data_IF_390819111511
#
_entry.id   IF_390819111511
#
_cell.length_a   1.000
_cell.length_b   1.000
_cell.length_c   1.000
_cell.angle_alpha   90.00
_cell.angle_beta   90.00
_cell.angle_gamma   90.00
#
_symmetry.space_group_name_H-M   'P 1'
#
loop_
_entity.id
_entity.type
_entity.pdbx_description
1 polymer ?
#
# COMPACT_ATOMS: atom_id res chain seq x y z
N UNK A 1 33.93 28.34 23.65
CA UNK A 1 33.65 28.39 22.13
C UNK A 1 34.37 27.44 21.31
N UNK A 2 33.07 26.60 21.08
CA UNK A 2 33.12 25.94 19.70
C UNK A 2 32.12 24.99 19.20
N UNK A 3 30.79 25.27 19.07
CA UNK A 3 29.63 24.81 18.82
C UNK A 3 29.68 23.42 17.33
N UNK A 4 29.98 22.56 17.59
CA UNK A 4 29.82 21.60 16.32
C UNK A 4 28.38 21.63 15.25
N UNK A 5 28.76 22.26 14.64
CA UNK A 5 27.04 22.36 13.94
C UNK A 5 26.96 21.36 13.16
N UNK A 6 26.18 19.98 13.16
CA UNK A 6 25.82 19.27 12.78
C UNK A 6 24.87 19.43 11.25
N UNK A 7 25.94 19.81 10.29
CA UNK A 7 25.11 19.55 8.67
C UNK A 7 24.35 18.53 8.68
N UNK A 8 23.06 18.68 8.42
CA UNK A 8 21.58 17.90 8.19
C UNK A 8 21.93 17.73 6.45
N UNK A 9 22.85 16.70 5.76
CA UNK A 9 22.89 16.50 4.37
C UNK A 9 21.40 16.26 3.85
N UNK A 10 21.05 17.35 2.89
CA UNK A 10 19.84 17.17 1.99
C UNK A 10 20.55 16.48 0.89
N UNK A 11 20.31 15.01 0.81
CA UNK A 11 20.61 14.72 -0.15
C UNK A 11 19.31 14.62 -1.55
N UNK A 12 19.47 15.26 -2.84
CA UNK A 12 18.93 15.25 -3.55
C UNK A 12 18.41 13.94 -3.97
N UNK A 13 17.67 13.23 -3.94
CA UNK A 13 17.23 12.07 -4.95
C UNK A 13 16.89 12.37 -6.46
N UNK A 14 18.08 12.77 -7.36
CA UNK A 14 18.01 12.61 -8.43
C UNK A 14 17.29 11.80 -9.11
N UNK A 15 15.69 11.81 -9.67
CA UNK A 15 15.08 10.51 -9.65
C UNK A 15 15.80 10.55 -11.38
N UNK A 16 16.13 9.40 -11.92
CA UNK A 16 16.94 9.36 -13.18
C UNK A 16 15.31 9.28 -14.31
N UNK A 17 14.81 10.39 -14.23
CA UNK A 17 13.70 10.76 -15.56
C UNK A 17 14.12 10.22 -17.03
N UNK A 18 14.04 9.21 -17.71
CA UNK A 18 13.73 9.39 -18.92
C UNK A 18 11.93 10.23 -19.27
N UNK A 19 12.17 10.93 -19.88
CA UNK A 19 11.16 11.74 -20.50
C UNK A 19 11.13 12.15 -22.43
N UNK A 20 10.00 10.91 -22.84
CA UNK A 20 9.78 11.64 -24.30
C UNK A 20 8.20 12.34 -24.06
N UNK A 21 9.07 13.65 -25.01
CA UNK A 21 8.30 14.81 -25.37
C UNK A 21 7.12 14.83 -25.93
N UNK A 22 5.62 14.95 -25.30
CA UNK A 22 4.84 14.79 -25.97
C UNK A 22 4.90 16.03 -26.76
N UNK A 23 5.18 15.58 -28.27
CA UNK A 23 5.25 16.99 -29.39
C UNK A 23 4.25 18.39 -29.23
N UNK A 24 4.67 19.66 -28.84
CA UNK A 24 3.26 20.71 -30.08
C UNK A 24 4.86 20.81 -30.51
N UNK A 25 4.87 21.31 -32.05
CA UNK A 25 5.57 21.38 -33.26
C UNK A 25 7.08 22.81 -32.75
N UNK A 26 7.85 22.66 -32.72
CA UNK A 26 8.76 24.06 -32.91
C UNK A 26 10.71 23.97 -32.91
N UNK A 27 11.68 24.30 -33.60
CA UNK A 27 12.72 23.80 -33.68
C UNK A 27 13.46 24.80 -32.55
N UNK A 28 14.25 24.11 -32.25
CA UNK A 28 15.89 24.58 -32.21
C UNK A 28 16.06 25.29 -30.52
N UNK A 29 17.02 24.69 -30.06
CA UNK A 29 18.28 25.21 -29.24
C UNK A 29 18.05 25.93 -27.84
N UNK A 30 19.18 25.36 -26.74
CA UNK A 30 19.44 25.95 -25.78
C UNK A 30 19.39 27.38 -25.94
N UNK A 31 19.34 27.72 -24.81
CA UNK A 31 19.34 29.26 -23.50
C UNK A 31 18.93 30.43 -23.52
N UNK A 32 18.31 30.62 -22.34
CA UNK A 32 18.19 31.92 -21.90
C UNK A 32 16.35 32.28 -21.88
N UNK A 33 16.12 32.38 -20.40
CA UNK A 33 15.05 33.25 -19.39
C UNK A 33 14.52 34.42 -20.31
N UNK A 34 13.38 34.16 -20.81
CA UNK A 34 12.69 35.71 -20.36
C UNK A 34 10.99 35.48 -20.07
N UNK A 35 10.41 35.69 -19.07
CA UNK A 35 9.21 36.06 -18.37
C UNK A 35 8.20 36.43 -19.37
N UNK A 36 6.80 35.69 -18.85
CA UNK A 36 5.96 35.82 -20.04
C UNK A 36 4.68 35.08 -19.51
N UNK A 37 3.90 36.18 -18.09
CA UNK A 37 2.44 35.63 -18.51
C UNK A 37 1.50 35.54 -19.37
N UNK A 38 0.61 34.58 -19.64
CA UNK A 38 -0.86 34.77 -20.30
C UNK A 38 -1.54 34.26 -19.78
N UNK A 39 -2.39 34.95 -19.41
CA UNK A 39 -3.93 34.70 -18.77
C UNK A 39 -4.82 34.54 -19.83
N UNK A 40 -5.88 33.60 -19.67
CA UNK A 40 -6.85 32.70 -20.50
C UNK A 40 -7.86 33.93 -20.25
N UNK A 41 -8.66 34.82 -20.96
CA UNK A 41 -9.82 35.32 -21.30
C UNK A 41 -10.43 34.24 -21.73
N UNK A 42 -12.32 35.07 -20.84
CA UNK A 42 -13.13 34.44 -21.68
C UNK A 42 -13.34 34.84 -22.73
N UNK A 43 -14.34 34.62 -23.82
CA UNK A 43 -15.26 34.68 -24.64
C UNK A 43 -16.40 34.00 -24.86
N UNK A 44 -17.43 35.18 -24.18
CA UNK A 44 -18.63 34.72 -24.71
C UNK A 44 -19.23 34.66 -25.92
N UNK A 45 -20.31 33.74 -26.35
CA UNK A 45 -21.27 34.38 -27.66
C UNK A 45 -22.67 33.81 -26.84
N UNK A 46 -23.28 34.69 -26.82
CA UNK A 46 -24.89 34.57 -26.60
C UNK A 46 -25.62 33.55 -27.64
N UNK A 47 -27.13 33.22 -27.50
CA UNK A 47 -27.99 33.16 -28.13
C UNK A 47 -28.89 32.39 -26.82
N UNK A 48 -30.02 33.36 -27.18
CA UNK A 48 -31.53 33.38 -26.28
C UNK A 48 -32.67 33.06 -27.27
N UNK A 49 -33.09 32.23 -26.14
CA UNK A 49 -34.52 31.90 -26.11
C UNK A 49 -34.79 30.57 -24.99
N UNK A 50 -35.63 30.56 -24.39
CA UNK A 50 -36.97 31.25 -24.11
C UNK A 50 -37.83 30.38 -23.16
N UNK A 51 -38.28 30.69 -21.80
CA UNK A 51 -39.42 30.27 -21.04
C UNK A 51 -40.04 28.75 -20.66
N UNK A 52 -39.34 28.49 -19.49
CA UNK A 52 -40.76 27.76 -18.82
C UNK A 52 -40.19 27.92 -17.40
N UNK A 53 -41.30 27.84 -16.57
CA UNK A 53 -41.25 27.82 -14.97
C UNK A 53 -40.96 26.28 -14.21
N UNK A 54 -40.83 26.24 -13.29
CA UNK A 54 -41.27 25.74 -12.03
C UNK A 54 -40.30 25.63 -10.65
N UNK A 55 -41.21 26.22 -9.48
CA UNK A 55 -40.60 26.81 -7.94
C UNK A 55 -39.97 25.37 -7.43
N UNK A 56 -38.93 25.46 -6.33
CA UNK A 56 -39.22 24.44 -5.52
C UNK A 56 -38.22 24.97 -4.51
N UNK A 57 -38.42 25.89 -3.24
CA UNK A 57 -37.83 26.61 -2.25
C UNK A 57 -37.72 25.34 -1.21
N UNK A 58 -35.91 25.28 -0.71
CA UNK A 58 -35.77 24.91 0.96
C UNK A 58 -34.63 25.86 1.24
N UNK A 59 -35.36 26.88 2.49
CA UNK A 59 -34.31 27.55 3.11
C UNK A 59 -33.62 27.04 3.51
N UNK A 60 -31.88 26.61 4.33
CA UNK A 60 -31.35 26.11 5.44
C UNK A 60 -30.88 27.73 5.76
N UNK A 61 -31.56 27.70 7.03
CA UNK A 61 -30.26 28.93 7.42
C UNK A 61 -29.59 28.55 8.96
N UNK A 62 -28.66 29.03 9.15
CA UNK A 62 -27.60 29.00 10.03
C UNK A 62 -27.40 30.14 11.09
N UNK A 63 -28.08 29.94 11.96
CA UNK A 63 -27.46 31.37 12.66
C UNK A 63 -26.46 31.09 14.02
N UNK A 64 -25.37 31.68 13.34
CA UNK A 64 -24.22 31.97 14.49
C UNK A 64 -24.49 32.46 16.17
N UNK A 65 -23.69 31.72 16.65
CA UNK A 65 -23.45 32.76 18.28
C UNK A 65 -22.14 31.88 19.17
N UNK A 66 -21.94 32.74 20.18
CA UNK A 66 -20.07 32.52 20.35
C UNK A 66 -19.58 32.54 21.69
N UNK A 67 -18.31 32.53 21.88
CA UNK A 67 -17.71 32.92 23.17
C UNK A 67 -17.29 31.43 24.14
N UNK A 68 -16.53 31.16 24.47
CA UNK A 68 -15.66 32.03 25.80
C UNK A 68 -13.99 31.80 25.83
N UNK A 69 -13.57 32.99 25.89
CA UNK A 69 -12.11 33.34 26.59
C UNK A 69 -11.78 32.81 27.87
N UNK A 70 -10.69 32.44 28.34
CA UNK A 70 -9.86 32.15 29.56
C UNK A 70 -8.53 31.79 29.58
N UNK A 71 -7.52 32.43 29.51
CA UNK A 71 -6.79 32.65 30.41
C UNK A 71 -5.66 31.19 30.94
N UNK A 72 -4.52 30.71 30.25
CA UNK A 72 -2.94 30.63 31.72
C UNK A 72 -2.32 31.07 31.09
N UNK A 73 -1.47 32.38 32.07
CA UNK A 73 -0.04 32.33 33.01
C UNK A 73 1.10 31.75 32.09
N UNK A 74 2.01 33.09 31.56
CA UNK A 74 3.45 32.85 31.77
C UNK A 74 4.00 32.25 33.07
N UNK A 75 5.05 31.57 33.49
CA UNK A 75 5.93 31.48 34.29
C UNK A 75 7.41 30.71 33.88
N UNK A 76 8.15 31.60 34.77
CA UNK A 76 9.45 31.87 34.33
C UNK A 76 10.38 30.79 35.33
N UNK A 77 11.30 30.44 34.72
CA UNK A 77 12.61 29.87 35.21
C UNK A 77 12.55 29.22 37.02
N UNK A 78 12.83 28.22 37.31
CA UNK A 78 14.15 28.18 38.39
C UNK A 78 14.99 26.60 38.19
N UNK A 79 16.29 26.28 37.63
CA UNK A 79 16.73 25.75 37.64
C UNK A 79 17.39 24.85 38.93
N UNK A 80 17.61 23.59 39.17
CA UNK A 80 18.54 22.52 39.97
C UNK A 80 18.32 21.07 39.17
N UNK A 81 19.57 20.75 39.73
CA UNK A 81 20.10 19.30 39.87
C UNK A 81 19.78 18.46 37.99
N UNK A 82 20.84 18.19 37.55
CA UNK A 82 20.95 16.61 36.84
C UNK A 82 21.17 15.73 37.88
N UNK A 83 20.23 14.42 37.75
CA UNK A 83 20.79 13.58 38.21
C UNK A 83 20.21 12.22 37.03
N UNK A 84 21.60 12.29 36.64
CA UNK A 84 21.19 11.02 35.23
C UNK A 84 20.65 9.97 35.85
N UNK A 85 19.37 10.11 35.51
CA UNK A 85 18.63 8.70 34.88
C UNK A 85 18.18 7.91 33.96
N UNK A 86 18.66 7.02 33.30
CA UNK A 86 18.76 6.37 32.05
C UNK A 86 17.34 6.31 31.77
N UNK A 87 17.16 7.08 30.90
CA UNK A 87 15.67 6.26 30.23
C UNK A 87 15.86 5.08 29.48
N UNK A 88 15.33 4.30 29.55
CA UNK A 88 14.90 3.07 28.79
C UNK A 88 14.05 2.99 27.61
N UNK A 89 14.99 2.71 26.65
CA UNK A 89 14.63 2.59 25.09
C UNK A 89 13.34 2.06 25.49
N UNK A 90 12.16 3.09 24.53
CA UNK A 90 10.78 3.06 24.94
C UNK A 90 10.77 2.28 23.42
N UNK A 91 10.23 1.12 23.60
CA UNK A 91 9.43 0.47 21.95
C UNK A 91 8.50 1.46 21.84
N UNK A 92 8.68 1.70 20.44
CA UNK A 92 7.70 2.09 19.91
C UNK A 92 7.13 1.04 19.33
N UNK A 93 6.25 0.61 19.90
CA UNK A 93 5.43 -0.27 19.06
C UNK A 93 4.83 -0.13 18.15
N UNK A 94 4.86 -0.02 17.29
CA UNK A 94 4.21 -0.07 16.25
C UNK A 94 2.99 -0.79 16.03
N UNK A 95 1.90 -0.66 16.20
CA UNK A 95 0.31 -1.10 16.11
C UNK A 95 0.52 -2.75 15.04
N UNK A 96 0.90 -3.84 16.14
CA UNK A 96 1.11 -5.03 15.76
C UNK A 96 0.02 -5.64 14.27
N UNK A 97 0.17 -5.19 12.94
CA UNK A 97 -0.46 -6.17 12.09
C UNK A 97 -0.31 -7.80 12.37
N UNK A 98 -1.32 -8.71 11.95
CA UNK A 98 -1.29 -10.11 11.47
C UNK A 98 -1.59 -10.54 10.05
N UNK A 99 -1.22 -12.07 9.83
CA UNK A 99 -2.03 -12.22 8.64
C UNK A 99 -2.36 -13.54 8.95
N UNK A 100 -3.39 -14.04 8.60
CA UNK A 100 -4.19 -14.94 8.42
C UNK A 100 -4.66 -15.73 7.50
N UNK A 101 -4.58 -17.01 7.55
CA UNK A 101 -5.06 -17.96 6.42
C UNK A 101 -6.21 -18.88 7.47
N UNK A 102 -7.53 -19.13 6.93
CA UNK A 102 -8.27 -20.36 7.13
C UNK A 102 -8.96 -21.07 6.21
N UNK A 103 -8.15 -21.83 5.60
CA UNK A 103 -8.49 -22.55 4.20
C UNK A 103 -8.59 -23.90 4.55
N UNK A 104 -9.06 -25.29 3.25
CA UNK A 104 -8.67 -26.35 3.54
C UNK A 104 -7.31 -26.69 3.22
N UNK A 105 -6.66 -28.02 4.08
CA UNK A 105 -5.53 -28.29 3.31
C UNK A 105 -5.63 -29.58 2.06
N UNK A 106 -4.33 -30.10 1.38
CA UNK A 106 -4.80 -31.23 0.68
C UNK A 106 -4.65 -32.52 1.82
N UNK A 107 -5.76 -32.13 2.59
CA UNK A 107 -5.26 -33.30 4.09
C UNK A 107 -7.01 -33.76 3.76
N UNK A 108 -7.24 -35.01 4.28
CA UNK A 108 -8.44 -35.81 4.02
C UNK A 108 -8.02 -36.57 5.66
N UNK A 109 -8.97 -36.43 6.40
CA UNK A 109 -9.41 -37.24 7.82
C UNK A 109 -9.92 -38.79 7.02
N UNK A 110 -9.78 -39.43 8.59
CA UNK A 110 -10.31 -40.85 8.41
C UNK A 110 -11.57 -40.65 8.20
N UNK A 111 -12.71 -40.17 7.78
CA UNK A 111 -14.17 -40.40 7.33
C UNK A 111 -13.84 -39.46 5.87
N UNK A 112 -12.79 -39.09 5.27
CA UNK A 112 -12.69 -38.90 4.02
C UNK A 112 -13.20 -37.28 3.50
N UNK A 113 -13.00 -36.85 5.17
CA UNK A 113 -13.33 -35.29 4.85
C UNK A 113 -12.22 -34.61 4.64
N UNK A 114 -12.36 -33.00 4.37
CA UNK A 114 -11.14 -32.18 4.39
C UNK A 114 -10.64 -31.52 5.49
N UNK A 115 -10.04 -31.63 5.85
CA UNK A 115 -9.49 -31.50 7.03
C UNK A 115 -8.83 -29.29 6.97
N UNK A 116 -9.23 -28.76 7.11
CA UNK A 116 -9.03 -27.22 7.51
C UNK A 116 -7.76 -26.62 8.48
N UNK A 117 -6.97 -25.72 8.08
CA UNK A 117 -6.17 -25.16 9.11
C UNK A 117 -6.17 -23.70 9.27
N UNK A 118 -5.83 -23.51 10.72
CA UNK A 118 -5.86 -21.88 10.47
C UNK A 118 -4.63 -21.75 10.81
N UNK A 119 -4.03 -20.56 10.08
CA UNK A 119 -2.55 -20.24 9.92
C UNK A 119 -2.83 -18.21 10.30
N UNK A 120 -2.00 -18.13 11.57
CA UNK A 120 -1.63 -17.07 11.93
C UNK A 120 0.07 -16.39 12.43
N UNK A 121 0.63 -15.35 11.47
CA UNK A 121 1.72 -15.01 11.84
C UNK A 121 2.10 -13.36 11.96
N UNK A 122 2.68 -12.74 12.28
CA UNK A 122 3.03 -11.47 11.68
C UNK A 122 3.90 -11.24 10.61
N UNK A 123 4.27 -9.98 10.15
CA UNK A 123 4.85 -9.71 8.96
C UNK A 123 6.10 -10.53 9.01
N UNK A 124 6.73 -10.02 10.25
CA UNK A 124 8.33 -10.71 10.42
C UNK A 124 8.75 -11.99 10.57
N UNK A 125 7.56 -12.95 10.85
CA UNK A 125 7.16 -14.26 11.67
C UNK A 125 8.13 -14.42 12.71
N UNK A 126 7.66 -13.17 13.56
CA UNK A 126 8.31 -13.22 15.07
C UNK A 126 7.64 -14.41 15.82
N UNK A 127 6.09 -14.24 15.41
CA UNK A 127 5.31 -15.57 16.16
C UNK A 127 4.50 -15.90 15.04
N UNK A 128 4.28 -17.87 15.34
CA UNK A 128 3.44 -18.58 14.32
C UNK A 128 2.80 -18.86 14.98
N UNK A 129 1.29 -19.28 14.40
CA UNK A 129 0.04 -20.73 14.92
C UNK A 129 -0.24 -21.19 14.01
N UNK A 130 -0.34 -22.30 14.49
CA UNK A 130 -1.47 -23.43 13.23
C UNK A 130 -2.22 -24.21 14.10
N UNK A 131 -3.34 -24.23 13.87
CA UNK A 131 -4.06 -25.43 14.22
C UNK A 131 -5.56 -25.69 13.13
N UNK A 132 -5.63 -26.92 13.18
CA UNK A 132 -6.48 -27.99 12.35
C UNK A 132 -7.62 -27.97 12.54
N UNK A 133 -8.31 -27.88 11.99
CA UNK A 133 -10.07 -27.66 12.21
C UNK A 133 -10.69 -29.43 11.52
N UNK A 134 -11.81 -29.73 12.07
CA UNK A 134 -12.58 -30.59 11.27
C UNK A 134 -13.53 -29.74 10.13
N UNK A 135 -13.92 -30.36 8.95
CA UNK A 135 -14.76 -29.66 8.08
C UNK A 135 -16.64 -29.36 8.70
N UNK A 136 -16.95 -30.10 9.22
CA UNK A 136 -17.87 -29.58 10.33
C UNK A 136 -17.88 -28.18 11.42
N UNK A 137 -16.87 -28.09 11.94
CA UNK A 137 -16.31 -26.90 13.11
C UNK A 137 -15.96 -25.34 11.72
N UNK A 138 -16.48 -25.13 10.80
CA UNK A 138 -15.78 -24.29 10.02
C UNK A 138 -16.58 -23.08 9.75
N UNK A 139 -16.94 -22.07 10.97
CA UNK A 139 -17.46 -20.64 10.97
C UNK A 139 -17.11 -20.09 11.84
N UNK A 140 -17.35 -18.62 11.64
CA UNK A 140 -17.28 -17.57 12.04
C UNK A 140 -16.91 -17.40 14.04
N UNK A 141 -17.45 -18.20 14.15
CA UNK A 141 -17.82 -18.08 15.64
C UNK A 141 -16.14 -19.39 16.46
N UNK A 142 -16.09 -20.56 15.57
CA UNK A 142 -15.00 -21.14 16.31
C UNK A 142 -13.69 -20.69 15.89
N UNK A 143 -13.70 -19.28 14.58
CA UNK A 143 -12.24 -18.71 14.42
C UNK A 143 -12.21 -18.15 14.99
N UNK A 144 -13.44 -17.46 16.03
CA UNK A 144 -13.00 -16.38 16.97
C UNK A 144 -12.66 -16.80 17.91
N UNK A 145 -13.12 -17.74 18.22
CA UNK A 145 -12.57 -18.68 19.34
C UNK A 145 -11.44 -18.98 19.52
N UNK A 146 -10.67 -19.32 18.64
CA UNK A 146 -9.10 -19.72 17.76
C UNK A 146 -8.41 -18.10 18.08
N UNK A 147 -8.96 -17.11 17.31
CA UNK A 147 -8.09 -15.61 17.67
C UNK A 147 -7.39 -15.85 19.18
N UNK A 148 -9.05 -15.59 19.98
CA UNK A 148 -8.58 -15.54 21.31
C UNK A 148 -7.86 -16.41 22.37
N UNK A 149 -8.21 -17.63 21.46
CA UNK A 149 -7.00 -18.71 22.17
C UNK A 149 -5.26 -18.26 21.76
N UNK A 150 -5.26 -17.59 20.72
CA UNK A 150 -4.09 -17.39 19.88
C UNK A 150 -3.00 -15.96 20.73
N UNK A 151 -4.29 -15.23 21.14
CA UNK A 151 -3.77 -14.03 22.24
C UNK A 151 -3.44 -14.62 23.62
N UNK A 152 -4.34 -15.49 23.85
CA UNK A 152 -4.20 -16.21 25.67
C UNK A 152 -3.03 -17.15 25.22
N UNK A 153 -2.57 -17.86 25.00
CA UNK A 153 -1.19 -18.98 24.50
C UNK A 153 -0.01 -18.17 24.04
N UNK A 154 -0.05 -17.14 23.36
CA UNK A 154 1.12 -15.97 23.08
C UNK A 154 1.58 -15.23 23.95
N UNK A 155 0.44 -15.07 24.74
CA UNK A 155 0.64 -13.80 25.65
C UNK A 155 0.41 -12.65 24.77
N UNK A 156 0.29 -12.52 23.71
CA UNK A 156 0.17 -11.30 23.00
C UNK A 156 -0.93 -10.49 23.21
N UNK A 157 -0.95 -9.10 23.10
CA UNK A 157 -1.98 -8.15 22.64
C UNK A 157 -2.49 -8.16 21.14
N UNK A 158 -3.69 -8.27 21.43
CA UNK A 158 -4.79 -8.34 20.30
C UNK A 158 -3.97 -7.53 18.97
N UNK A 159 -3.79 -7.46 17.71
CA UNK A 159 -3.24 -6.64 16.60
C UNK A 159 -4.52 -5.64 16.40
N UNK A 160 -4.20 -4.54 15.65
CA UNK A 160 -4.59 -3.74 15.03
C UNK A 160 -5.46 -3.99 13.90
N UNK A 161 -4.83 -4.88 13.21
CA UNK A 161 -5.35 -5.18 11.59
C UNK A 161 -5.17 -6.37 11.33
N UNK A 162 -6.16 -7.19 11.01
CA UNK A 162 -5.26 -8.45 10.21
C UNK A 162 -5.67 -8.59 8.72
N UNK A 163 -4.91 -9.04 8.23
CA UNK A 163 -4.65 -8.80 6.71
C UNK A 163 -4.98 -10.37 6.35
N UNK A 164 -5.83 -10.55 5.29
CA UNK A 164 -6.06 -12.07 4.47
C UNK A 164 -6.26 -11.85 3.52
N UNK A 165 -5.69 -12.99 2.48
CA UNK A 165 -5.76 -13.15 0.82
C UNK A 165 -7.01 -14.01 0.07
N UNK A 166 -7.78 -14.83 1.29
CA UNK A 166 -9.05 -15.78 0.75
C UNK A 166 -10.02 -15.10 0.32
N UNK A 167 -10.28 -14.66 -0.81
CA UNK A 167 -11.93 -14.31 -0.86
C UNK A 167 -12.83 -15.02 -1.03
N UNK A 168 -13.02 -16.14 -0.83
CA UNK A 168 -14.36 -17.01 -0.73
C UNK A 168 -14.08 -17.29 0.94
N UNK A 169 -12.83 -17.06 2.20
CA UNK A 169 -13.58 -16.83 3.46
C UNK A 169 -13.10 -15.39 3.87
N UNK A 170 -13.54 -14.39 2.77
CA UNK A 170 -13.70 -13.21 3.38
C UNK A 170 -15.08 -12.80 4.28
N UNK A 171 -16.60 -13.86 3.85
CA UNK A 171 -17.62 -13.28 4.94
C UNK A 171 -17.46 -13.73 6.47
N UNK A 172 -16.67 -15.08 6.28
CA UNK A 172 -16.16 -16.11 7.82
C UNK A 172 -15.25 -15.00 8.66
N UNK A 173 -13.90 -14.88 7.82
CA UNK A 173 -12.94 -14.41 8.52
C UNK A 173 -13.40 -12.85 8.92
N UNK A 174 -14.53 -12.19 8.41
CA UNK A 174 -14.57 -10.81 8.64
C UNK A 174 -15.72 -10.57 9.88
N UNK A 175 -16.61 -11.71 9.68
CA UNK A 175 -17.49 -11.58 10.82
C UNK A 175 -16.62 -12.08 12.01
N UNK A 176 -15.53 -13.29 11.94
CA UNK A 176 -15.21 -13.27 13.00
C UNK A 176 -13.99 -12.14 13.95
N UNK A 177 -13.73 -11.55 13.00
CA UNK A 177 -12.29 -10.38 13.10
C UNK A 177 -13.15 -9.30 13.49
N UNK A 178 -14.38 -9.18 13.33
CA UNK A 178 -15.06 -7.98 13.91
C UNK A 178 -15.82 -8.21 15.21
N UNK A 179 -16.62 -9.69 15.24
CA UNK A 179 -16.85 -9.87 16.87
C UNK A 179 -16.05 -9.95 17.92
N UNK A 180 -14.47 -10.02 17.37
CA UNK A 180 -13.15 -10.10 17.73
C UNK A 180 -12.72 -8.71 18.28
N UNK A 181 -13.46 -7.37 17.22
CA UNK A 181 -13.18 -6.32 17.77
C UNK A 181 -11.27 -5.79 16.92
N UNK A 182 -11.08 -6.63 16.11
CA UNK A 182 -10.01 -6.16 15.28
C UNK A 182 -10.24 -5.85 13.97
N UNK A 183 -9.85 -4.62 13.60
CA UNK A 183 -9.45 -3.95 11.48
C UNK A 183 -9.51 -5.08 11.13
N UNK A 184 -10.07 -6.15 10.14
CA UNK A 184 -10.11 -6.83 9.16
C UNK A 184 -9.80 -6.15 7.56
N UNK A 185 -9.18 -6.63 7.20
CA UNK A 185 -8.49 -5.71 5.48
C UNK A 185 -8.10 -6.68 4.94
N UNK A 186 -8.87 -6.88 3.51
CA UNK A 186 -8.59 -8.02 2.62
C UNK A 186 -7.41 -7.43 1.96
N UNK A 187 -6.75 -8.45 1.70
CA UNK A 187 -5.10 -8.23 1.10
C UNK A 187 -4.38 -8.80 0.37
N UNK A 188 -3.78 -8.89 -1.06
CA UNK A 188 -2.79 -9.41 -1.33
C UNK A 188 -1.19 -9.08 -0.45
N UNK A 189 -1.14 -8.09 0.44
CA UNK A 189 0.20 -8.02 1.34
C UNK A 189 0.36 -9.23 2.34
N UNK A 190 0.37 -10.34 2.11
CA UNK A 190 0.09 -11.48 3.18
C UNK A 190 1.46 -12.12 2.82
N UNK A 191 2.46 -11.67 2.80
CA UNK A 191 4.13 -12.08 2.15
C UNK A 191 3.91 -13.01 2.77
N UNK A 192 4.46 -12.80 4.58
CA UNK A 192 5.19 -13.69 5.01
C UNK A 192 4.27 -14.77 5.35
N UNK A 193 2.69 -14.84 5.51
CA UNK A 193 2.08 -16.20 5.41
C UNK A 193 1.90 -17.03 4.40
N UNK A 194 2.08 -16.51 3.32
CA UNK A 194 2.21 -16.94 1.94
C UNK A 194 3.50 -17.53 2.07
N UNK A 195 4.67 -17.26 2.36
CA UNK A 195 5.76 -17.59 2.06
C UNK A 195 5.68 -19.39 2.85
N UNK A 196 5.18 -18.79 4.20
CA UNK A 196 4.72 -19.41 4.96
C UNK A 196 4.02 -21.30 4.44
N UNK A 197 2.98 -20.56 4.21
CA UNK A 197 2.23 -21.62 3.35
C UNK A 197 2.45 -22.68 2.36
N UNK A 198 3.88 -21.91 1.31
CA UNK A 198 4.96 -22.91 0.97
C UNK A 198 5.28 -23.51 1.46
N UNK A 199 5.79 -23.24 2.74
CA UNK A 199 7.04 -24.55 3.22
C UNK A 199 6.23 -25.04 3.81
N UNK A 200 5.04 -24.96 3.98
CA UNK A 200 3.81 -26.02 5.00
C UNK A 200 3.56 -26.88 3.80
N UNK A 201 3.62 -26.32 2.51
CA UNK A 201 3.08 -27.21 1.46
C UNK A 201 4.04 -28.12 0.50
N UNK A 202 5.59 -28.17 0.78
CA UNK A 202 6.66 -28.79 0.45
C UNK A 202 6.99 -29.53 1.89
N UNK A 203 7.20 -28.85 3.15
CA UNK A 203 7.67 -30.01 3.93
C UNK A 203 6.78 -30.62 5.01
N UNK A 204 5.51 -29.71 5.61
CA UNK A 204 4.67 -30.06 6.59
C UNK A 204 3.42 -30.88 5.84
N UNK A 205 2.90 -30.25 4.78
CA UNK A 205 1.43 -31.36 4.30
C UNK A 205 2.01 -32.88 3.76
N UNK A 206 2.88 -32.57 2.75
CA UNK A 206 3.48 -34.44 2.54
C UNK A 206 3.64 -35.47 3.73
N UNK A 207 3.79 -35.19 5.10
CA UNK A 207 4.38 -35.95 6.28
C UNK A 207 3.03 -36.13 6.86
N UNK A 208 1.70 -35.57 6.45
CA UNK A 208 0.67 -36.12 7.21
C UNK A 208 -0.12 -37.45 6.13
N UNK A 209 -0.84 -38.09 7.38
CA UNK A 209 -1.02 -39.67 6.90
C UNK A 209 -2.68 -39.21 5.76
N UNK A 210 -2.67 -38.34 6.12
CA UNK A 210 -3.87 -37.92 5.08
C UNK A 210 -3.96 -37.22 4.38
N UNK A 211 -2.58 -36.86 3.02
CA UNK A 211 -2.18 -36.06 2.38
C UNK A 211 -2.77 -36.79 1.34
N UNK A 212 -3.31 -35.99 0.31
CA UNK A 212 -3.78 -36.13 -0.85
C UNK A 212 -3.03 -35.28 -1.85
N UNK A 213 -1.86 -35.94 -2.55
CA UNK A 213 -1.14 -35.29 -3.31
C UNK A 213 -2.05 -34.91 -4.70
N UNK A 214 -3.24 -35.34 -5.11
CA UNK A 214 -3.84 -35.03 -6.23
C UNK A 214 -5.13 -34.36 -5.44
N UNK A 215 -4.70 -34.03 -4.50
CA UNK A 215 -5.66 -32.59 -4.10
C UNK A 215 -5.74 -31.59 -5.32
N UNK A 216 -6.78 -30.48 -5.75
CA UNK A 216 -7.11 -29.70 -6.13
C UNK A 216 -6.45 -28.73 -5.43
N UNK A 217 -5.68 -28.04 -6.94
CA UNK A 217 -4.57 -26.57 -6.52
C UNK A 217 -5.74 -25.80 -5.16
N UNK A 218 -4.99 -24.99 -4.39
CA UNK A 218 -6.24 -24.22 -3.27
C UNK A 218 -6.08 -22.87 -4.16
N UNK A 219 -6.92 -23.24 -5.21
CA UNK A 219 -7.14 -21.33 -5.81
C UNK A 219 -6.43 -20.67 -6.27
N UNK A 220 -6.50 -20.13 -7.67
CA UNK A 220 -5.39 -18.80 -8.24
C UNK A 220 -6.28 -17.31 -7.37
N UNK A 221 -5.41 -16.60 -7.63
CA UNK A 221 -5.73 -15.01 -7.72
C UNK A 221 -6.22 -14.89 -9.43
N UNK A 222 -7.57 -14.21 -9.30
CA UNK A 222 -7.97 -14.25 -10.35
C UNK A 222 -8.31 -12.40 -10.41
N UNK A 223 -7.41 -11.43 -11.09
CA UNK A 223 -7.89 -10.38 -10.85
C UNK A 223 -9.56 -9.65 -11.17
N UNK A 224 -9.70 -8.95 -11.22
CA UNK A 224 -11.04 -8.57 -11.48
C UNK A 224 -10.75 -7.49 -12.91
N UNK A 225 -11.24 -7.46 -13.92
CA UNK A 225 -11.49 -6.04 -14.94
C UNK A 225 -11.14 -4.99 -13.77
N UNK A 226 -9.95 -4.12 -14.94
CA UNK A 226 -10.01 -2.36 -14.53
C UNK A 226 -11.00 -1.82 -14.61
N UNK A 227 -11.33 -1.14 -13.47
CA UNK A 227 -12.01 0.29 -13.27
C UNK A 227 -11.58 1.29 -13.56
N UNK A 228 -12.27 2.36 -14.13
CA UNK A 228 -11.71 3.76 -13.48
C UNK A 228 -11.41 4.05 -12.39
N UNK A 229 -10.27 5.02 -11.83
CA UNK A 229 -10.13 5.31 -10.60
C UNK A 229 -11.13 6.43 -10.68
N UNK A 230 -11.43 6.64 -9.12
CA UNK A 230 -12.01 7.87 -8.89
C UNK A 230 -10.98 9.36 -8.89
N UNK A 231 -11.85 10.25 -9.50
CA UNK A 231 -10.57 11.45 -10.04
C UNK A 231 -9.82 12.36 -8.60
N UNK A 232 -10.31 11.96 -7.44
CA UNK A 232 -9.84 12.04 -6.53
C UNK A 232 -8.20 11.88 -6.37
N UNK A 233 -8.22 10.30 -6.22
CA UNK A 233 -7.23 9.66 -6.52
C UNK A 233 -6.18 9.35 -7.84
N UNK A 234 -6.50 10.49 -8.68
CA UNK A 234 -5.49 10.89 -10.22
C UNK A 234 -4.47 11.90 -9.75
N UNK A 235 -3.61 11.85 -10.00
CA UNK A 235 -2.48 12.60 -10.11
C UNK A 235 -2.58 13.30 -11.31
N UNK A 236 -1.57 14.84 -11.55
CA UNK A 236 -2.23 15.18 -12.84
C UNK A 236 -0.82 15.29 -14.07
N UNK A 237 0.17 14.26 -13.49
CA UNK A 237 1.11 14.25 -14.45
C UNK A 237 1.70 12.64 -13.56
N UNK A 238 2.57 11.85 -14.40
CA UNK A 238 3.03 10.97 -13.43
C UNK A 238 4.59 10.36 -14.38
N UNK A 239 5.70 9.60 -14.02
CA UNK A 239 6.36 9.16 -15.11
C UNK A 239 7.42 7.99 -14.57
N UNK A 240 7.70 6.90 -15.67
CA UNK A 240 8.43 5.80 -14.92
C UNK A 240 10.03 6.31 -14.16
N UNK A 241 10.35 5.86 -12.74
CA UNK A 241 11.52 6.29 -12.35
C UNK A 241 12.22 5.16 -11.60
N UNK A 242 12.93 4.93 -11.71
CA UNK A 242 14.41 4.03 -11.28
C UNK A 242 14.49 4.83 -9.98
N UNK A 243 15.06 3.71 -8.96
CA UNK A 243 15.85 4.36 -7.58
C UNK A 243 16.71 3.46 -6.77
N UNK A 244 18.16 3.48 -6.55
CA UNK A 244 18.66 2.36 -5.92
C UNK A 244 17.95 2.00 -4.80
N UNK A 245 17.75 0.63 -4.62
CA UNK A 245 17.34 0.29 -3.17
C UNK A 245 17.32 1.06 -1.78
N UNK A 246 18.94 1.32 -1.68
CA UNK A 246 18.99 2.17 -0.46
C UNK A 246 18.44 3.40 -0.36
N UNK A 247 17.56 3.86 -1.40
CA UNK A 247 17.19 5.14 -1.56
C UNK A 247 15.42 4.71 -1.24
N UNK A 248 14.70 3.67 -2.40
CA UNK A 248 13.48 3.20 -1.94
C UNK A 248 13.69 3.06 -0.74
N UNK A 249 14.25 2.42 -0.02
CA UNK A 249 14.26 1.92 1.48
C UNK A 249 14.22 2.80 2.37
N UNK A 250 15.22 4.40 2.41
CA UNK A 250 15.13 5.65 3.18
C UNK A 250 14.12 6.16 2.69
N UNK A 251 13.30 6.58 1.56
CA UNK A 251 12.66 7.07 1.74
C UNK A 251 11.11 6.41 2.11
N UNK A 252 11.16 5.39 2.02
CA UNK A 252 9.32 4.58 2.85
C UNK A 252 9.81 4.52 4.00
N UNK A 253 11.01 3.98 4.64
CA UNK A 253 11.29 4.04 6.29
C UNK A 253 10.91 5.78 7.04
N UNK A 254 11.36 6.93 5.95
CA UNK A 254 10.80 8.38 6.27
C UNK A 254 9.26 8.41 6.26
N UNK A 255 8.74 7.71 5.87
CA UNK A 255 7.28 7.85 5.59
C UNK A 255 6.41 7.23 6.93
N UNK A 256 7.28 6.19 7.50
CA UNK A 256 6.86 5.85 8.36
C UNK A 256 6.25 6.54 9.81
N UNK A 257 7.06 7.46 10.31
CA UNK A 257 6.97 8.44 11.22
C UNK A 257 5.83 9.21 11.23
N UNK A 258 6.28 10.33 9.34
CA UNK A 258 5.22 11.53 9.50
C UNK A 258 4.66 11.49 8.25
N UNK A 259 4.78 10.28 7.34
CA UNK A 259 4.08 10.40 5.91
C UNK A 259 3.02 9.56 6.03
N UNK A 260 2.39 9.58 4.64
CA UNK A 260 1.91 8.32 4.12
C UNK A 260 2.67 7.51 2.82
N UNK A 261 2.35 6.22 3.63
CA UNK A 261 3.58 5.22 2.89
C UNK A 261 3.30 3.54 3.30
N UNK A 262 4.16 2.85 3.14
CA UNK A 262 3.73 1.58 3.36
C UNK A 262 5.53 1.01 2.87
N UNK A 263 6.46 0.36 4.32
CA UNK A 263 7.43 -0.15 4.50
C UNK A 263 7.48 -1.43 3.88
N UNK A 264 8.28 -1.94 3.67
CA UNK A 264 8.53 -3.79 3.02
C UNK A 264 10.06 -3.77 3.60
N UNK A 265 9.86 -4.94 4.62
CA UNK A 265 11.46 -5.53 5.21
C UNK A 265 11.69 -6.38 4.15
N UNK A 266 12.70 -5.98 3.54
CA UNK A 266 13.47 -6.59 2.16
C UNK A 266 13.78 -8.10 3.20
N UNK A 267 14.75 -8.23 4.45
CA UNK A 267 15.50 -9.02 4.93
C UNK A 267 14.23 -10.14 5.43
N UNK A 268 13.11 -9.49 5.91
CA UNK A 268 11.58 -10.30 6.37
C UNK A 268 11.28 -11.39 4.93
N UNK A 269 11.40 -10.55 3.44
CA UNK A 269 10.92 -11.19 2.62
C UNK A 269 11.83 -12.02 2.06
N UNK A 270 13.34 -12.20 2.23
CA UNK A 270 14.22 -12.72 2.41
C UNK A 270 14.87 -12.59 0.62
N UNK A 271 14.59 -11.43 0.56
CA UNK A 271 15.20 -11.24 -0.75
C UNK A 271 16.70 -10.74 -0.80
N UNK A 272 17.51 -11.15 -1.69
CA UNK A 272 19.11 -10.98 -2.02
C UNK A 272 18.96 -9.91 -3.14
N UNK A 273 19.12 -8.82 -2.66
CA UNK A 273 18.68 -7.34 -3.61
C UNK A 273 19.79 -6.52 -3.25
N UNK A 274 21.12 -6.32 -4.31
CA UNK A 274 22.12 -5.07 -3.56
C UNK A 274 21.80 -3.89 -4.00
N UNK A 275 21.96 -3.10 -2.30
CA UNK A 275 21.43 -2.04 -2.36
C UNK A 275 21.26 -0.92 -3.05
N UNK A 276 22.71 -1.13 -4.31
CA UNK A 276 22.65 -0.21 -5.44
C UNK A 276 21.12 -0.49 -6.72
N UNK A 277 20.84 -2.30 -6.13
CA UNK A 277 20.15 -2.25 -7.40
C UNK A 277 18.79 -1.26 -7.73
N UNK A 278 18.98 -0.68 -9.02
CA UNK A 278 17.32 0.22 -9.60
C UNK A 278 16.48 -0.65 -9.40
N UNK A 279 15.26 0.22 -8.77
CA UNK A 279 14.19 -0.75 -8.05
C UNK A 279 13.02 0.48 -9.41
N UNK A 280 12.55 -0.34 -10.04
CA UNK A 280 11.10 0.58 -10.69
C UNK A 280 10.40 1.07 -10.23
N UNK A 281 9.77 2.12 -10.10
CA UNK A 281 8.21 2.70 -10.14
C UNK A 281 7.54 3.83 -10.81
N UNK A 282 6.70 4.19 -10.01
CA UNK A 282 5.90 5.47 -10.29
C UNK A 282 5.96 6.24 -9.82
N UNK A 283 6.23 7.65 -10.30
CA UNK A 283 6.17 9.28 -9.74
C UNK A 283 5.05 9.54 -10.35
N UNK A 284 4.59 10.51 -9.38
CA UNK A 284 2.87 10.81 -9.04
C UNK A 284 3.39 12.25 -8.96
N UNK A 285 2.30 13.24 -10.01
CA UNK A 285 2.95 14.88 -9.95
C UNK A 285 1.60 15.55 -9.22
N UNK A 286 1.10 16.12 -8.22
CA UNK A 286 0.01 17.17 -8.86
C UNK A 286 0.10 18.02 -7.49
N UNK A 287 0.19 19.00 -7.61
CA UNK A 287 -0.43 20.40 -6.94
C UNK A 287 -1.24 20.36 -5.07
N UNK A 288 -2.03 19.16 -5.35
CA UNK A 288 -2.59 18.15 -4.25
C UNK A 288 -1.90 17.11 -3.87
N UNK A 289 -0.47 17.09 -3.51
CA UNK A 289 0.48 15.80 -3.69
C UNK A 289 -0.02 15.23 -2.26
N UNK A 290 -0.16 15.91 -1.30
CA UNK A 290 -0.73 15.91 -0.01
C UNK A 290 -2.06 15.06 0.35
N UNK A 291 -2.90 15.88 0.14
CA UNK A 291 -4.73 15.32 0.27
C UNK A 291 -4.29 13.40 -0.51
N UNK A 292 -4.01 14.16 -2.10
CA UNK A 292 -3.86 12.81 -2.83
C UNK A 292 -3.06 11.88 -2.32
N UNK A 293 -2.03 11.79 -1.53
CA UNK A 293 -0.94 10.57 -0.64
C UNK A 293 -2.12 10.01 0.36
N UNK A 294 -2.89 10.80 0.87
CA UNK A 294 -3.85 10.99 2.43
C UNK A 294 -5.08 9.68 2.01
N UNK A 295 -5.89 10.40 0.71
CA UNK A 295 -6.82 9.31 0.00
C UNK A 295 -6.02 8.13 -0.84
N UNK A 296 -5.03 7.79 -1.02
CA UNK A 296 -4.00 6.89 -1.52
C UNK A 296 -3.74 6.03 -0.11
N UNK A 297 -3.36 6.52 1.09
CA UNK A 297 -2.95 5.66 1.97
C UNK A 297 -4.38 5.30 2.67
N UNK A 298 -5.86 5.30 2.58
CA UNK A 298 -7.23 4.30 2.62
C UNK A 298 -6.84 3.29 1.77
N UNK A 299 -6.40 3.30 0.83
CA UNK A 299 -6.39 2.17 0.12
C UNK A 299 -5.47 1.13 0.22
N UNK A 300 -5.60 -0.31 0.28
CA UNK A 300 -5.00 -1.44 0.36
C UNK A 300 -3.77 -1.42 -1.11
N UNK A 301 -3.13 -0.89 -0.67
CA UNK A 301 -2.14 -0.66 -1.96
C UNK A 301 -1.60 -1.81 -2.42
N UNK A 302 -2.00 -2.60 -3.49
CA UNK A 302 -0.90 -4.21 -3.88
C UNK A 302 0.14 -4.04 -4.62
N UNK A 303 0.02 -3.43 -6.30
CA UNK A 303 0.77 -3.18 -6.69
C UNK A 303 0.63 -2.26 -8.12
N UNK A 304 1.37 -2.06 -8.96
CA UNK A 304 0.87 -1.00 -9.85
C UNK A 304 1.74 -1.46 -11.42
N UNK A 305 0.79 -1.79 -12.38
CA UNK A 305 0.87 -2.48 -14.01
C UNK A 305 0.87 -1.73 -15.08
N UNK A 306 1.45 -1.94 -15.52
CA UNK A 306 1.93 -1.49 -16.88
C UNK A 306 1.48 -2.23 -18.60
N UNK A 307 0.27 -1.62 -18.38
CA UNK A 307 -0.69 -2.49 -19.62
C UNK A 307 -0.40 -1.87 -20.63
N UNK A 308 0.25 -2.99 -21.75
CA UNK A 308 0.59 -2.30 -23.18
C UNK A 308 -0.58 -2.73 -24.00
N UNK A 309 -1.56 -3.34 -23.90
CA UNK A 309 -2.62 -3.95 -24.72
C UNK A 309 -3.61 -3.00 -24.44
N UNK A 310 -3.81 -2.05 -23.46
CA UNK A 310 -4.98 -0.93 -23.22
C UNK A 310 -4.16 0.01 -22.81
N UNK A 311 -2.82 0.36 -23.06
CA UNK A 311 -1.74 1.62 -23.00
C UNK A 311 -1.89 2.38 -21.58
N UNK A 312 -2.64 1.81 -20.83
CA UNK A 312 -2.61 2.48 -19.21
C UNK A 312 -1.43 1.90 -18.13
N UNK A 313 -1.33 2.32 -17.17
CA UNK A 313 -0.91 2.43 -15.25
C UNK A 313 -2.54 1.66 -14.94
N UNK A 314 -2.50 0.38 -14.28
CA UNK A 314 -3.38 -0.44 -13.76
C UNK A 314 -3.04 -0.26 -12.03
N UNK A 315 -3.55 0.36 -11.23
CA UNK A 315 -3.01 0.37 -10.27
C UNK A 315 -3.93 -0.96 -8.90
N UNK A 316 -3.19 -1.32 -8.64
CA UNK A 316 -3.87 -2.90 -8.26
C UNK A 316 -4.00 -2.69 -6.29
N UNK A 317 -5.35 -2.96 -5.78
CA UNK A 317 -5.40 -3.01 -4.21
C UNK A 317 -6.18 -4.20 -4.33
N UNK A 318 -6.27 -4.05 -2.79
CA UNK A 318 -6.99 -5.23 -1.78
C UNK A 318 -6.87 -6.65 -2.41
N UNK A 319 -7.61 -7.62 -2.47
CA UNK A 319 -7.20 -8.79 -3.56
C UNK A 319 -7.17 -9.06 -4.55
N UNK A 320 -7.97 -8.40 -5.71
CA UNK A 320 -8.57 -8.42 -6.72
C UNK A 320 -9.03 -7.13 -7.38
N UNK A 321 -8.84 -6.11 -6.73
CA UNK A 321 -9.95 -4.87 -7.55
C UNK A 321 -8.62 -4.10 -8.24
N UNK A 322 -8.92 -3.74 -9.58
CA UNK A 322 -8.29 -3.52 -10.46
C UNK A 322 -8.45 -1.76 -11.10
N UNK A 323 -7.83 -0.71 -11.18
CA UNK A 323 -8.27 0.33 -11.67
C UNK A 323 -7.25 1.01 -12.16
N UNK A 324 -7.57 1.69 -13.65
CA UNK A 324 -6.82 2.30 -14.57
C UNK A 324 -6.90 3.30 -13.98
N UNK A 325 -5.39 3.87 -13.67
CA UNK A 325 -4.54 4.69 -13.10
C UNK A 325 -4.28 6.22 -13.97
N UNK A 326 -3.79 5.95 -14.74
CA UNK A 326 -3.56 6.68 -16.00
C UNK A 326 -3.69 5.99 -17.27
N UNK A 327 -3.35 6.80 -18.47
CA UNK A 327 -3.31 6.15 -19.99
C UNK A 327 -2.31 6.98 -20.14
N UNK A 328 -1.96 6.17 -21.30
CA UNK A 328 -0.80 6.64 -22.47
C UNK A 328 -0.97 6.74 -24.19
N UNK A 329 -0.26 8.10 -24.64
CA UNK A 329 -0.87 7.81 -26.04
C UNK A 329 -0.01 6.16 -26.49
N UNK A 330 -0.48 5.60 -26.77
CA UNK A 330 0.28 4.32 -27.70
C UNK A 330 1.11 4.53 -28.66
N UNK A 331 2.43 4.37 -28.40
CA UNK A 331 3.37 4.61 -29.43
C UNK A 331 4.77 3.54 -29.45
N UNK A 332 5.15 2.91 -30.42
CA UNK A 332 6.18 2.03 -30.20
C UNK A 332 7.31 2.58 -29.02
N UNK A 333 7.82 3.60 -28.68
CA UNK A 333 8.10 3.90 -27.87
C UNK A 333 7.72 3.99 -26.59
N UNK A 334 6.71 4.57 -26.24
CA UNK A 334 6.06 4.08 -24.91
C UNK A 334 5.66 2.70 -24.60
N UNK A 335 5.48 2.05 -25.68
CA UNK A 335 5.15 0.73 -24.86
C UNK A 335 6.37 -0.03 -24.89
N UNK A 336 7.87 0.22 -25.45
CA UNK A 336 8.66 -0.26 -25.09
C UNK A 336 9.64 0.08 -24.02
N UNK A 337 8.57 1.13 -23.46
CA UNK A 337 9.54 2.17 -22.14
C UNK A 337 8.33 1.06 -21.39
N UNK A 338 7.31 0.88 -21.38
CA UNK A 338 6.39 -0.03 -20.62
C UNK A 338 6.39 -1.21 -20.46
N UNK A 339 7.45 -2.11 -21.27
CA UNK A 339 7.40 -2.96 -21.31
C UNK A 339 8.52 -3.27 -20.85
N UNK A 340 9.88 -2.13 -20.54
CA UNK A 340 11.08 -2.15 -20.07
C UNK A 340 11.04 -2.26 -18.47
N UNK A 341 9.86 -1.37 -18.22
CA UNK A 341 9.17 -1.17 -16.93
C UNK A 341 9.23 -2.14 -15.95
N UNK A 342 8.08 -3.04 -16.63
CA UNK A 342 7.72 -4.43 -16.72
C UNK A 342 8.86 -5.74 -16.40
N UNK A 343 9.53 -5.50 -17.24
CA UNK A 343 11.04 -6.66 -17.04
C UNK A 343 11.64 -6.39 -16.04
N UNK A 344 11.87 -5.18 -15.63
CA UNK A 344 12.86 -4.13 -14.94
C UNK A 344 12.36 -5.05 -13.03
N UNK A 345 10.49 -4.65 -13.14
CA UNK A 345 10.09 -5.15 -11.86
C UNK A 345 10.53 -6.32 -11.85
N UNK A 346 10.35 -7.26 -13.27
CA UNK A 346 10.17 -8.61 -12.66
C UNK A 346 12.16 -9.10 -12.18
N UNK A 347 12.98 -9.06 -12.91
CA UNK A 347 14.61 -8.60 -12.57
C UNK A 347 14.06 -8.44 -10.78
N UNK A 348 13.78 -7.55 -10.38
CA UNK A 348 13.67 -7.58 -8.84
C UNK A 348 12.51 -7.93 -8.12
N UNK A 349 12.31 -9.23 -8.86
CA UNK A 349 11.31 -9.96 -7.68
C UNK A 349 9.83 -9.59 -7.50
N UNK A 350 9.57 -8.59 -8.25
CA UNK A 350 8.16 -8.22 -8.17
C UNK A 350 8.07 -6.85 -7.44
N UNK A 351 9.81 -6.14 -7.08
CA UNK A 351 9.88 -5.18 -6.36
C UNK A 351 9.57 -3.60 -6.88
N UNK A 352 8.77 -2.43 -6.51
CA UNK A 352 8.47 -1.66 -7.25
C UNK A 352 8.26 -0.56 -6.29
N UNK A 353 8.09 0.31 -6.53
CA UNK A 353 7.30 1.43 -5.71
C UNK A 353 6.53 2.81 -6.25
N UNK A 354 5.86 3.05 -5.32
CA UNK A 354 4.85 4.21 -5.96
C UNK A 354 5.08 5.44 -5.21
N UNK A 355 5.39 7.01 -5.85
CA UNK A 355 6.46 7.95 -5.44
C UNK A 355 4.82 9.35 -5.68
N UNK A 356 4.73 10.06 -4.74
CA UNK A 356 3.25 11.13 -5.09
C UNK A 356 4.00 12.49 -4.73
N UNK A 357 3.88 12.96 -5.12
CA UNK A 357 4.81 14.72 -4.74
C UNK A 357 4.00 15.63 -5.74
N UNK A 358 4.60 16.67 -5.44
CA UNK A 358 4.06 17.86 -5.74
C UNK A 358 4.34 18.32 -7.20
N UNK A 359 5.64 18.28 -7.49
CA UNK A 359 6.34 18.49 -8.67
C UNK A 359 7.93 17.60 -8.89
N UNK A 360 8.27 17.31 -9.66
CA UNK A 360 9.60 17.06 -10.45
C UNK A 360 10.73 17.23 -8.87
N UNK A 361 10.97 18.66 -9.16
CA UNK A 361 11.99 19.08 -8.08
C UNK A 361 11.47 19.19 -6.59
N UNK A 362 10.25 18.66 -6.35
CA UNK A 362 10.84 18.81 -4.63
C UNK A 362 11.20 18.08 -4.02
N UNK A 363 11.38 18.24 -2.94
CA UNK A 363 12.95 18.39 -1.99
C UNK A 363 12.22 16.64 -1.18
N UNK A 364 10.93 16.27 -1.29
CA UNK A 364 10.07 15.51 -0.60
C UNK A 364 9.23 14.84 -1.49
N UNK A 365 8.71 13.50 -1.24
CA UNK A 365 7.47 13.14 -1.64
C UNK A 365 6.07 13.05 -0.47
N UNK A 366 5.30 13.48 -0.88
CA UNK A 366 4.65 13.60 -0.13
C UNK A 366 3.53 12.39 0.56
N UNK A 367 3.92 11.23 -0.11
CA UNK A 367 3.39 9.94 -0.20
C UNK A 367 4.61 9.04 -0.65
N UNK A 368 4.84 7.75 0.06
CA UNK A 368 6.14 6.48 -0.89
C UNK A 368 5.32 5.01 -0.16
N UNK A 369 5.38 4.20 -1.13
CA UNK A 369 4.61 2.87 -0.95
C UNK A 369 5.85 1.78 -1.64
N UNK A 370 6.67 1.09 -0.87
CA UNK A 370 7.23 0.14 -1.51
C UNK A 370 5.81 -1.18 -1.42
N UNK A 371 6.15 -1.59 -2.54
CA UNK A 371 5.40 -2.53 -3.04
C UNK A 371 6.00 -3.65 -3.90
N UNK A 372 5.10 -5.25 -3.68
CA UNK A 372 5.95 -6.09 -4.14
C UNK A 372 5.08 -7.01 -5.10
N UNK A 373 5.20 -6.80 -6.33
CA UNK A 373 4.01 -7.95 -7.22
C UNK A 373 4.54 -9.66 -6.97
N UNK A 374 3.83 -10.30 -5.71
CA UNK A 374 3.94 -11.41 -5.58
C UNK A 374 2.89 -12.58 -5.94
N UNK A 375 3.18 -13.33 -7.03
CA UNK A 375 1.90 -14.15 -7.59
C UNK A 375 2.30 -15.44 -6.80
N UNK A 376 1.30 -16.42 -5.49
CA UNK A 376 2.12 -17.51 -4.95
C UNK A 376 1.67 -18.69 -6.02
N UNK A 377 2.36 -19.94 -5.51
CA UNK A 377 2.01 -21.09 -6.52
C UNK A 377 0.52 -21.13 -6.20
N UNK A 378 -0.18 -22.06 -7.49
CA UNK A 378 -1.42 -21.99 -7.75
C UNK A 378 -1.57 -23.41 -6.43
N UNK A 379 -0.32 -23.97 -5.88
CA UNK A 379 -0.97 -24.82 -4.93
C UNK A 379 -1.07 -24.80 -3.60
N UNK A 380 -0.56 -23.45 -3.34
CA UNK A 380 -1.09 -22.94 -2.03
C UNK A 380 -2.14 -22.39 -1.34
#
# INVERSE_FOLDING_TARGET
MSVMTTQMGTMKAAYVTRTVAGAHNSRCRFVQTVSGHVACGNQRLFKTSGINSQTASVAFEAKSSPSIISSRKRFVCSASDEETTAVPDSPTVSPTTWELDFCSRPIIDERNKKVWELLVCDPDRTFEYAEYFPNNKINSVQLRKALERVVEEKGLEPPRKIRFFRSQMQTIITKACNEFGVKVVPSRRCFALIEWLQDRHENVYPQHPGFDPKAPPLMSFEPGVPEEIADALRGEQWAFVQLPLEAVEEEARGKLDEGFGEFLSIKSLKLDLPPETLIPGVAVFSRRALPLAAWTNGLELAGIKADTDSASLILETGVDKQWRYASYRRTKAANEEAEQWEAAKKETDGMHFLAIQEDPDAPSCAGFWMLRDYEPSTSI
#
